data_IF_591178135031
#
_entry.id   IF_591178135031
#
_cell.length_a   1.000
_cell.length_b   1.000
_cell.length_c   1.000
_cell.angle_alpha   90.00
_cell.angle_beta   90.00
_cell.angle_gamma   90.00
#
_symmetry.space_group_name_H-M   'P 1'
#
loop_
_entity.id
_entity.type
_entity.pdbx_description
1 polymer ?
#
# COMPACT_ATOMS: atom_id res chain seq x y z
N UNK A 1 -10.61 -11.01 11.86
CA UNK A 1 -10.38 -10.16 11.41
C UNK A 1 -9.01 -9.41 11.64
N UNK A 2 -7.97 -9.04 10.69
CA UNK A 2 -6.95 -8.64 10.97
C UNK A 2 -7.16 -7.36 10.90
N UNK A 3 -7.81 -6.11 10.42
CA UNK A 3 -8.52 -5.03 10.52
C UNK A 3 -9.41 -5.32 11.49
N UNK A 4 -9.39 -3.55 12.16
CA UNK A 4 -10.40 -2.73 12.60
C UNK A 4 -11.45 -2.17 11.49
N UNK A 5 -13.04 -2.36 11.51
CA UNK A 5 -13.63 -2.16 9.85
C UNK A 5 -13.19 -0.46 10.25
N UNK A 6 -14.23 -0.10 11.33
CA UNK A 6 -14.28 1.15 11.88
C UNK A 6 -13.15 2.17 10.98
N UNK A 7 -11.87 1.64 11.53
CA UNK A 7 -10.38 2.17 11.17
C UNK A 7 -10.39 1.96 9.64
N UNK A 8 -10.72 1.52 9.27
CA UNK A 8 -10.62 1.48 7.93
C UNK A 8 -11.60 1.61 7.10
N UNK A 9 -12.46 1.86 7.40
CA UNK A 9 -13.56 2.96 6.44
C UNK A 9 -13.12 4.48 6.95
N UNK A 10 -12.75 5.03 7.95
CA UNK A 10 -12.58 6.24 8.20
C UNK A 10 -11.27 6.34 7.26
N UNK A 11 -10.12 5.57 7.40
CA UNK A 11 -9.08 5.67 6.74
C UNK A 11 -9.42 5.83 5.35
N UNK A 12 -10.23 4.96 4.31
CA UNK A 12 -10.55 4.74 3.32
C UNK A 12 -11.69 6.07 2.78
N UNK A 13 -12.05 6.46 3.58
CA UNK A 13 -12.84 8.03 3.37
C UNK A 13 -12.06 8.98 3.07
N UNK A 14 -10.78 9.06 4.00
CA UNK A 14 -10.19 10.20 4.04
C UNK A 14 -9.00 10.23 2.62
N UNK A 15 -8.24 8.88 2.30
CA UNK A 15 -7.92 8.35 1.40
C UNK A 15 -8.61 9.20 0.24
N UNK A 16 -9.78 8.45 -0.13
CA UNK A 16 -10.48 8.61 -1.28
C UNK A 16 -10.51 10.21 -1.44
N UNK A 17 -11.17 11.14 -0.35
CA UNK A 17 -10.84 12.57 -0.72
C UNK A 17 -9.57 13.04 -0.88
N UNK A 18 -8.48 12.55 -0.81
CA UNK A 18 -7.37 13.31 -0.97
C UNK A 18 -6.63 12.63 -2.30
N UNK A 19 -7.04 12.03 -3.15
CA UNK A 19 -6.91 11.30 -4.05
C UNK A 19 -6.74 12.45 -5.49
N UNK A 20 -5.38 11.91 -6.28
CA UNK A 20 -4.47 11.33 -6.53
C UNK A 20 -3.59 12.00 -5.24
N UNK A 21 -2.92 10.55 -4.96
CA UNK A 21 -1.77 11.08 -3.68
C UNK A 21 -0.45 10.01 -3.63
N UNK A 22 0.44 11.08 -4.12
CA UNK A 22 1.63 10.64 -4.69
C UNK A 22 2.30 10.12 -3.02
N UNK A 23 3.61 8.63 -3.61
CA UNK A 23 3.60 7.89 -2.98
C UNK A 23 5.08 7.48 -3.71
N UNK A 24 5.65 6.64 -2.73
CA UNK A 24 6.75 5.84 -3.18
C UNK A 24 6.84 4.51 -3.26
N UNK A 25 6.99 3.51 -3.72
CA UNK A 25 7.05 2.08 -4.36
C UNK A 25 8.54 1.17 -3.27
N UNK A 26 8.12 0.78 -2.31
CA UNK A 26 9.00 0.30 -1.79
C UNK A 26 10.21 -0.15 -2.44
N UNK A 27 11.56 -0.79 -2.08
CA UNK A 27 12.26 -1.38 -2.72
C UNK A 27 12.08 -3.00 -3.02
N UNK A 28 11.50 -3.81 -2.19
CA UNK A 28 10.84 -4.83 -2.25
C UNK A 28 9.50 -4.78 -3.49
N UNK A 29 8.31 -3.82 -3.32
CA UNK A 29 7.82 -3.45 -4.57
C UNK A 29 8.20 -3.56 -5.85
N UNK A 30 9.45 -2.61 -5.65
CA UNK A 30 9.91 -2.55 -7.40
C UNK A 30 10.57 -3.33 -7.82
N UNK A 31 11.34 -4.67 -7.16
CA UNK A 31 11.93 -6.04 -7.63
C UNK A 31 11.20 -6.92 -7.64
N UNK A 32 9.58 -7.09 -7.60
CA UNK A 32 8.28 -7.70 -7.80
C UNK A 32 7.94 -7.39 -9.18
N UNK A 33 7.50 -5.97 -9.15
CA UNK A 33 7.41 -5.54 -10.43
C UNK A 33 8.30 -5.52 -12.01
N UNK A 34 9.22 -5.31 -11.26
CA UNK A 34 10.35 -5.69 -12.38
C UNK A 34 10.49 -6.83 -13.32
N UNK A 35 9.97 -7.68 -12.67
CA UNK A 35 9.72 -9.11 -12.61
C UNK A 35 8.36 -9.25 -13.56
N UNK A 36 7.31 -8.23 -13.99
CA UNK A 36 6.29 -8.35 -14.60
C UNK A 36 6.29 -7.25 -15.32
N UNK A 37 6.96 -6.02 -15.38
CA UNK A 37 6.63 -5.24 -16.00
C UNK A 37 8.20 -3.70 -16.42
N UNK A 38 8.78 -3.78 -17.23
CA UNK A 38 9.30 -2.79 -17.47
C UNK A 38 9.56 -1.54 -17.21
N UNK A 39 7.73 -0.63 -17.47
CA UNK A 39 7.26 0.09 -16.88
C UNK A 39 8.03 0.97 -15.59
N UNK A 40 8.31 -0.34 -14.60
CA UNK A 40 8.72 -0.03 -13.02
C UNK A 40 10.33 -0.10 -13.02
N UNK A 41 11.08 0.03 -14.26
CA UNK A 41 12.09 -0.33 -13.91
C UNK A 41 13.21 0.75 -13.16
N UNK A 42 13.04 2.03 -13.50
CA UNK A 42 13.98 3.12 -12.98
C UNK A 42 13.33 4.07 -12.20
N UNK A 43 11.88 4.14 -11.90
CA UNK A 43 11.32 4.75 -11.13
C UNK A 43 10.74 4.28 -9.67
N UNK A 44 10.98 5.11 -8.67
CA UNK A 44 9.74 4.92 -7.27
C UNK A 44 8.44 5.53 -6.89
N UNK A 45 8.64 6.74 -7.45
CA UNK A 45 7.57 7.69 -7.87
C UNK A 45 6.91 7.20 -8.37
N UNK A 46 5.40 7.19 -8.03
CA UNK A 46 3.90 6.62 -8.68
C UNK A 46 2.82 7.62 -7.98
N UNK A 47 2.07 7.88 -8.78
CA UNK A 47 0.52 7.85 -7.65
C UNK A 47 -0.39 7.10 -8.27
N UNK A 48 -1.08 7.19 -6.56
CA UNK A 48 -2.40 6.39 -6.37
C UNK A 48 -3.55 6.45 -6.75
N UNK A 49 -4.34 6.93 -7.79
CA UNK A 49 -5.42 7.13 -8.36
C UNK A 49 -6.72 6.43 -7.65
N UNK A 50 -6.85 5.22 -7.12
CA UNK A 50 -7.64 4.99 -6.42
C UNK A 50 -7.52 3.85 -5.06
N UNK A 51 -8.68 3.83 -4.40
CA UNK A 51 -8.09 3.12 -3.48
C UNK A 51 -9.50 1.85 -2.91
N UNK A 52 -9.22 0.76 -2.40
CA UNK A 52 -10.34 -0.23 -2.60
C UNK A 52 -9.67 -0.70 -1.42
N UNK A 53 -10.68 -2.28 -0.42
CA UNK A 53 -10.47 -2.37 0.52
C UNK A 53 -10.87 -4.08 0.26
N UNK A 54 -10.01 -5.13 0.43
CA UNK A 54 -9.93 -6.30 -0.13
C UNK A 54 -10.05 -7.44 0.71
N UNK A 55 -10.19 -6.52 2.24
CA UNK A 55 -10.47 -7.55 3.13
C UNK A 55 -9.44 -8.11 3.61
N UNK A 56 -9.23 -9.59 4.51
CA UNK A 56 -8.01 -9.79 5.14
C UNK A 56 -6.98 -10.24 4.26
N UNK A 57 -6.92 -10.96 2.94
CA UNK A 57 -6.40 -10.93 1.93
C UNK A 57 -5.30 -9.76 1.52
N UNK A 58 -5.93 -8.70 1.31
CA UNK A 58 -5.51 -7.75 0.94
C UNK A 58 -4.96 -6.26 1.55
N UNK A 59 -6.43 -6.18 2.36
CA UNK A 59 -6.20 -5.37 3.11
C UNK A 59 -6.92 -3.94 2.24
N UNK A 60 -6.26 -2.60 2.61
CA UNK A 60 -6.31 -1.82 1.43
C UNK A 60 -5.41 -1.57 0.40
N UNK A 61 -6.45 -1.30 -0.80
CA UNK A 61 -5.50 -1.99 -2.03
C UNK A 61 -5.60 -0.55 -2.50
N UNK A 62 -4.10 -0.20 -3.70
CA UNK A 62 -4.31 0.98 -3.88
C UNK A 62 -4.00 0.75 -5.62
N UNK A 63 -4.53 1.42 -6.23
CA UNK A 63 -4.29 1.70 -8.15
C UNK A 63 -2.98 2.70 -8.31
N UNK A 64 -2.03 2.06 -8.88
CA UNK A 64 -1.24 3.14 -8.98
C UNK A 64 -0.43 3.32 -10.42
N UNK A 65 -0.09 4.56 -10.62
CA UNK A 65 0.76 4.78 -12.30
C UNK A 65 1.85 5.49 -11.36
N UNK A 66 2.81 4.61 -12.52
CA UNK A 66 4.47 5.47 -12.67
C UNK A 66 4.45 6.52 -12.99
N UNK A 67 4.96 7.15 -12.23
CA UNK A 67 5.28 8.94 -12.87
C UNK A 67 5.86 9.22 -13.83
N UNK A 68 7.07 7.90 -14.15
CA UNK A 68 7.83 8.25 -15.42
C UNK A 68 7.90 6.97 -15.74
N UNK A 69 6.50 6.54 -16.32
CA UNK A 69 6.42 5.28 -17.10
C UNK A 69 6.08 5.12 -18.54
N UNK A 70 7.01 4.50 -19.01
CA UNK A 70 6.66 4.79 -20.88
C UNK A 70 5.41 4.24 -21.36
N UNK A 71 4.50 3.77 -20.72
CA UNK A 71 3.30 3.17 -21.17
C UNK A 71 2.19 3.31 -19.42
N UNK A 72 0.81 3.69 -20.05
CA UNK A 72 0.17 3.76 -18.68
C UNK A 72 -0.44 2.12 -18.44
N UNK A 73 0.30 1.95 -16.91
CA UNK A 73 0.08 0.43 -17.06
C UNK A 73 -0.44 1.29 -15.46
N UNK A 74 -1.30 0.29 -15.33
CA UNK A 74 -2.14 0.58 -13.71
C UNK A 74 -1.89 -0.74 -12.75
N UNK A 75 -1.14 -0.45 -11.62
CA UNK A 75 -0.59 -1.52 -10.58
C UNK A 75 -1.90 -1.65 -9.46
N UNK A 76 -2.15 -2.75 -9.17
CA UNK A 76 -3.11 -3.17 -7.80
C UNK A 76 -1.87 -3.56 -6.79
N UNK A 77 -1.61 -2.88 -5.84
CA UNK A 77 -0.67 -2.97 -4.51
C UNK A 77 -1.27 -2.48 -3.26
N UNK A 78 -0.88 -3.68 -2.42
CA UNK A 78 -1.37 -3.16 -1.03
C UNK A 78 -0.74 -1.82 -0.33
N UNK A 79 -1.39 -0.82 0.15
CA UNK A 79 -1.07 0.13 0.56
C UNK A 79 0.35 0.07 1.71
N UNK A 80 0.75 -1.28 1.85
CA UNK A 80 1.99 -1.50 2.95
C UNK A 80 2.97 -1.70 2.20
N UNK A 81 2.52 -1.79 0.92
CA UNK A 81 3.97 -1.88 -0.27
C UNK A 81 4.57 -0.28 -0.80
N UNK A 82 3.48 0.72 0.22
CA UNK A 82 4.01 1.96 -0.49
C UNK A 82 4.60 3.02 0.91
N UNK A 83 5.48 4.21 0.41
CA UNK A 83 5.46 4.76 1.57
C UNK A 83 4.74 6.54 1.08
N UNK A 84 4.74 7.11 2.58
CA UNK A 84 4.09 8.33 1.86
C UNK A 84 4.74 9.53 2.68
N UNK A 85 4.43 10.43 1.75
CA UNK A 85 5.52 12.05 2.24
C UNK A 85 4.80 12.35 3.88
N UNK A 86 5.64 12.64 4.95
CA UNK A 86 5.42 12.58 6.53
C UNK A 86 4.45 13.44 6.61
N UNK A 87 4.55 14.97 5.71
CA UNK A 87 4.08 15.49 5.55
C UNK A 87 2.57 15.66 4.97
N UNK A 88 2.17 15.21 4.45
CA UNK A 88 0.34 14.66 4.32
C UNK A 88 -0.58 14.62 5.81
N UNK A 89 -1.89 14.77 5.77
CA UNK A 89 -2.46 14.80 6.56
C UNK A 89 -2.83 13.55 7.24
N UNK A 90 -2.62 12.49 5.86
CA UNK A 90 -3.03 11.39 6.41
C UNK A 90 -2.37 10.54 6.94
N UNK A 91 -0.79 10.90 6.94
CA UNK A 91 0.24 10.13 6.63
C UNK A 91 0.11 9.21 7.93
N UNK A 92 0.25 10.12 9.21
CA UNK A 92 -0.04 9.13 10.37
C UNK A 92 -0.54 8.12 10.39
N UNK A 93 -1.89 7.91 10.01
CA UNK A 93 -2.95 7.42 10.20
C UNK A 93 -3.14 6.19 9.09
N UNK A 94 -1.99 6.63 7.69
CA UNK A 94 -1.29 5.40 6.95
C UNK A 94 -0.47 4.34 7.50
N UNK A 95 0.67 5.04 8.01
CA UNK A 95 1.49 4.28 8.96
C UNK A 95 1.11 3.45 10.16
N UNK A 96 0.24 4.08 10.71
CA UNK A 96 -0.28 3.12 12.03
C UNK A 96 -1.22 1.87 11.35
N UNK A 97 -1.87 2.69 10.52
CA UNK A 97 -2.75 1.20 9.32
C UNK A 97 -1.50 0.20 8.95
N UNK A 98 -0.52 0.64 8.32
CA UNK A 98 0.34 -0.25 7.55
C UNK A 98 1.22 -1.30 8.90
N UNK A 99 1.73 -0.44 9.96
CA UNK A 99 2.19 -1.56 10.81
C UNK A 99 1.23 -2.17 11.33
N UNK A 100 0.33 -2.24 11.79
CA UNK A 100 -0.15 -2.90 12.70
C UNK A 100 -1.05 -3.87 11.75
N UNK A 101 -1.12 -3.49 10.64
CA UNK A 101 -1.79 -5.08 9.45
C UNK A 101 -0.01 -5.76 9.54
N UNK A 102 0.60 -5.06 9.13
CA UNK A 102 1.75 -6.11 8.84
C UNK A 102 2.35 -6.85 10.40
N UNK A 103 2.10 -6.44 11.10
CA UNK A 103 2.75 -6.97 12.79
C UNK A 103 1.61 -8.25 12.69
N UNK A 104 0.38 -7.92 12.77
CA UNK A 104 -0.91 -9.00 12.46
C UNK A 104 -0.96 -10.29 11.59
N UNK A 105 -0.85 -9.65 10.55
CA UNK A 105 0.01 -10.89 9.21
C UNK A 105 1.01 -11.55 9.62
N UNK A 106 2.07 -10.87 10.17
CA UNK A 106 2.91 -12.07 10.91
C UNK A 106 2.52 -12.82 12.04
N UNK A 107 1.91 -12.29 13.14
CA UNK A 107 1.10 -12.87 13.91
C UNK A 107 0.96 -14.21 13.34
N UNK A 108 -0.05 -13.87 12.48
CA UNK A 108 -1.59 -15.02 12.10
C UNK A 108 -0.50 -15.94 11.52
N UNK A 109 0.14 -15.86 10.55
CA UNK A 109 1.29 -16.77 10.18
C UNK A 109 2.73 -17.10 10.44
N UNK A 110 2.87 -17.25 11.51
CA UNK A 110 3.95 -17.42 12.29
C UNK A 110 3.98 -19.21 12.66
N UNK A 111 4.83 -19.74 12.50
CA UNK A 111 4.53 -20.97 12.28
C UNK A 111 4.45 -21.69 13.79
N UNK A 112 3.95 -22.44 14.27
CA UNK A 112 4.06 -22.75 15.72
C UNK A 112 5.10 -22.58 16.64
N UNK A 113 5.25 -22.52 17.42
CA UNK A 113 6.50 -22.70 18.51
C UNK A 113 7.38 -21.10 18.24
N UNK A 114 6.77 -20.90 16.93
CA UNK A 114 7.98 -19.45 17.27
C UNK A 114 7.66 -18.83 17.73
N UNK A 115 8.71 -17.45 18.17
CA UNK A 115 8.23 -16.47 19.04
C UNK A 115 8.98 -15.69 18.51
N UNK A 116 8.20 -13.78 18.92
CA UNK A 116 8.49 -12.82 17.90
C UNK A 116 8.82 -11.41 18.90
#
# INVERSE_FOLDING_TARGET
MIDNQDQVKRLLCKLTEALPLSALATPALIATLRGRSSSAKNTRGCKVTEVMYAGDEGGIMCHLIFDEAEKEEVFVVSITQLSFDRRLPVAREIAFYQKHRIKRICRDNAPPGTYH
#
